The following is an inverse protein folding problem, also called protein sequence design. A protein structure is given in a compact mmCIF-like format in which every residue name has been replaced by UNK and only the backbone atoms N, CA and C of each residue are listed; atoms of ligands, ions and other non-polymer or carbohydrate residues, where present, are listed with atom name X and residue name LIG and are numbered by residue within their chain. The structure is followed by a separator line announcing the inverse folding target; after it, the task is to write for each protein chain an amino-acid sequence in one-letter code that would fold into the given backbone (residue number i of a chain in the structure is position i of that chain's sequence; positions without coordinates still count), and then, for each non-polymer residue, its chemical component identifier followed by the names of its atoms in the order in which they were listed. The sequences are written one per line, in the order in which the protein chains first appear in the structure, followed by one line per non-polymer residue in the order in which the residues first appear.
data_IF_994139427564
#
_entry.id   IF_994139427564
#
_cell.length_a   1.000
_cell.length_b   1.000
_cell.length_c   1.000
_cell.angle_alpha   90.00
_cell.angle_beta   90.00
_cell.angle_gamma   90.00
#
_symmetry.space_group_name_H-M   'P 1'
#
loop_
_entity.id
_entity.type
_entity.pdbx_description
1 polymer ?
#
# COMPACT_ATOMS: atom_id res chain seq x y z
N UNK A 1 7.01 -22.96 3.78
CA UNK A 1 7.94 -23.60 2.80
C UNK A 1 9.23 -23.25 3.68
N UNK A 2 10.34 -23.76 4.41
CA UNK A 2 11.49 -22.90 4.81
C UNK A 2 11.84 -22.44 3.50
N UNK A 3 12.51 -21.34 3.79
CA UNK A 3 13.69 -20.82 3.40
C UNK A 3 15.10 -21.54 3.78
N UNK A 4 15.48 -22.64 3.02
CA UNK A 4 16.37 -23.99 4.11
C UNK A 4 17.30 -22.94 4.22
N UNK A 5 17.93 -22.25 3.31
CA UNK A 5 19.57 -21.21 3.37
C UNK A 5 19.72 -20.53 2.56
N UNK A 6 19.68 -19.45 3.70
CA UNK A 6 20.42 -17.87 3.01
C UNK A 6 21.78 -18.15 3.02
N UNK A 7 22.39 -18.20 1.98
CA UNK A 7 23.99 -18.17 2.00
C UNK A 7 24.37 -16.75 0.96
N UNK A 8 24.97 -15.70 1.88
CA UNK A 8 25.14 -14.41 1.75
C UNK A 8 26.48 -14.44 1.59
N UNK A 9 26.99 -14.38 0.01
CA UNK A 9 28.56 -13.99 0.05
C UNK A 9 28.53 -12.57 -0.77
N UNK A 10 29.11 -12.10 -0.37
CA UNK A 10 28.75 -10.60 -0.72
C UNK A 10 30.44 -10.51 -1.22
N UNK A 11 31.01 -9.32 -2.39
CA UNK A 11 31.87 -9.08 -2.62
C UNK A 11 31.90 -7.78 -2.99
N UNK A 12 33.15 -7.17 -2.30
CA UNK A 12 32.88 -5.75 -2.08
C UNK A 12 33.61 -5.27 -3.22
N UNK A 13 32.81 -4.27 -4.38
CA UNK A 13 33.82 -3.40 -5.38
C UNK A 13 33.52 -2.10 -5.07
N UNK A 14 35.27 -2.11 -4.28
CA UNK A 14 35.21 -0.52 -3.87
C UNK A 14 35.65 0.73 -5.22
N UNK A 15 34.84 1.40 -5.87
CA UNK A 15 34.91 2.20 -6.61
C UNK A 15 34.29 3.56 -6.38
N UNK A 16 34.85 4.34 -7.19
CA UNK A 16 34.81 5.72 -6.91
C UNK A 16 33.40 6.43 -5.96
N UNK A 17 33.12 5.82 -5.00
CA UNK A 17 32.16 6.10 -3.76
C UNK A 17 30.57 4.77 -3.51
N UNK A 18 30.70 4.47 -4.56
CA UNK A 18 29.49 3.63 -4.36
C UNK A 18 30.21 2.66 -3.67
N UNK A 19 28.98 2.06 -3.03
CA UNK A 19 29.40 0.23 -1.84
C UNK A 19 28.35 -0.56 -2.57
N UNK A 20 28.82 -2.09 -3.21
CA UNK A 20 28.14 -2.87 -3.92
C UNK A 20 28.02 -3.78 -2.76
N UNK A 21 27.27 -4.25 -2.42
CA UNK A 21 26.68 -5.56 -2.08
C UNK A 21 26.25 -6.78 -3.00
N UNK A 22 26.56 -8.10 -2.92
CA UNK A 22 26.15 -9.09 -3.39
C UNK A 22 25.48 -9.89 -2.68
N UNK A 23 24.02 -10.20 -2.95
CA UNK A 23 23.33 -11.33 -1.78
C UNK A 23 23.17 -12.34 -2.97
N UNK A 24 23.56 -13.72 -2.47
CA UNK A 24 23.57 -15.22 -3.12
C UNK A 24 22.05 -15.20 -2.43
N UNK A 25 20.95 -16.16 -3.16
CA UNK A 25 19.89 -16.81 -2.31
C UNK A 25 19.76 -17.75 -3.15
N UNK A 26 19.99 -19.25 -2.59
CA UNK A 26 19.60 -20.22 -2.96
C UNK A 26 18.15 -20.88 -2.67
N UNK A 27 17.32 -20.63 -3.90
CA UNK A 27 16.21 -21.50 -3.17
C UNK A 27 15.79 -22.81 -4.37
N UNK A 28 15.94 -23.77 -3.39
CA UNK A 28 15.60 -25.11 -4.08
C UNK A 28 16.72 -25.66 -5.34
N UNK A 29 17.70 -24.93 -5.12
CA UNK A 29 18.95 -25.08 -5.53
C UNK A 29 19.16 -24.35 -7.01
N UNK A 30 18.02 -22.92 -7.12
CA UNK A 30 18.92 -22.45 -8.27
C UNK A 30 19.11 -21.41 -7.20
N UNK A 31 20.33 -20.51 -7.94
CA UNK A 31 21.17 -19.79 -7.00
C UNK A 31 20.86 -18.52 -7.67
N UNK A 32 20.38 -17.07 -7.17
CA UNK A 32 20.09 -16.39 -7.28
C UNK A 32 21.30 -14.99 -6.89
N UNK A 33 21.86 -14.11 -7.75
CA UNK A 33 22.64 -13.71 -7.15
C UNK A 33 22.37 -11.62 -7.52
N UNK A 34 21.66 -11.17 -6.30
CA UNK A 34 21.07 -9.22 -6.09
C UNK A 34 22.46 -8.52 -5.85
N UNK A 35 22.78 -7.95 -7.03
CA UNK A 35 23.51 -6.93 -6.66
C UNK A 35 22.56 -5.37 -5.91
N UNK A 36 23.09 -4.66 -4.98
CA UNK A 36 22.65 -3.51 -4.08
C UNK A 36 23.85 -2.99 -4.42
N UNK A 37 23.13 -1.22 -4.72
CA UNK A 37 23.99 -0.40 -4.07
C UNK A 37 23.80 0.28 -3.30
N UNK A 38 24.61 0.83 -2.71
CA UNK A 38 24.10 2.20 -1.71
C UNK A 38 23.19 3.51 -2.21
N UNK A 39 23.37 3.56 -3.59
CA UNK A 39 21.82 4.55 -4.05
C UNK A 39 20.64 4.82 -4.48
N UNK A 40 20.32 2.60 -4.50
CA UNK A 40 19.10 2.03 -4.54
C UNK A 40 18.33 1.81 -3.46
N UNK A 41 17.12 2.17 -3.45
CA UNK A 41 16.63 0.61 -2.78
C UNK A 41 16.90 -0.49 -2.95
N UNK A 42 17.43 -0.81 -1.29
CA UNK A 42 17.79 -2.17 -1.30
C UNK A 42 16.84 -3.25 -1.50
N UNK A 43 15.10 -2.75 -0.81
CA UNK A 43 13.89 -3.13 -0.77
C UNK A 43 13.50 -3.58 -2.02
N UNK A 44 13.35 -2.30 -2.77
CA UNK A 44 12.39 -2.37 -3.91
C UNK A 44 13.51 -3.23 -4.82
N UNK A 45 14.58 -3.55 -4.91
CA UNK A 45 15.69 -4.74 -5.78
C UNK A 45 15.05 -5.88 -5.38
N UNK A 46 15.19 -6.25 -3.72
CA UNK A 46 14.94 -7.21 -3.04
C UNK A 46 13.23 -8.00 -3.55
N UNK A 47 12.58 -6.99 -3.80
CA UNK A 47 11.12 -7.23 -3.83
C UNK A 47 10.84 -7.59 -5.57
N UNK A 48 11.63 -6.99 -6.41
CA UNK A 48 11.75 -7.46 -7.59
C UNK A 48 12.09 -8.57 -8.06
N UNK A 49 12.86 -8.63 -7.30
CA UNK A 49 13.93 -10.19 -7.55
C UNK A 49 12.80 -11.87 -7.11
N UNK A 50 12.16 -11.01 -6.02
CA UNK A 50 11.12 -12.22 -5.43
C UNK A 50 10.11 -12.30 -6.37
N UNK A 51 9.86 -11.42 -7.13
CA UNK A 51 8.33 -11.27 -7.73
C UNK A 51 8.94 -12.24 -9.28
N UNK A 52 9.81 -11.78 -10.17
CA UNK A 52 10.87 -12.07 -11.18
C UNK A 52 11.06 -14.07 -10.74
N UNK A 53 11.27 -14.05 -9.72
CA UNK A 53 11.15 -16.04 -9.03
C UNK A 53 9.68 -16.26 -9.22
N UNK A 54 8.69 -16.06 -8.97
CA UNK A 54 7.59 -16.37 -8.77
C UNK A 54 6.99 -16.73 -10.09
N UNK A 55 7.39 -15.69 -10.81
CA UNK A 55 7.25 -16.01 -12.64
C UNK A 55 7.61 -17.37 -13.27
N UNK A 56 9.20 -17.02 -12.80
CA UNK A 56 9.83 -18.49 -13.46
C UNK A 56 9.79 -19.49 -13.01
N UNK A 57 8.77 -19.64 -11.56
CA UNK A 57 8.53 -21.32 -11.42
C UNK A 57 7.00 -21.64 -11.28
N UNK A 58 5.96 -20.91 -12.61
CA UNK A 58 5.15 -20.88 -12.71
C UNK A 58 3.70 -20.99 -12.34
N UNK A 59 4.20 -19.97 -10.29
CA UNK A 59 3.00 -19.71 -9.52
C UNK A 59 2.74 -21.17 -8.79
N UNK A 60 4.13 -22.27 -9.02
CA UNK A 60 4.25 -23.58 -7.53
C UNK A 60 4.70 -23.75 -7.25
N UNK A 61 5.97 -22.68 -7.01
CA UNK A 61 6.69 -22.74 -5.33
C UNK A 61 6.33 -21.83 -4.67
N UNK A 62 5.52 -21.39 -4.84
CA UNK A 62 4.66 -20.63 -3.60
C UNK A 62 2.90 -21.80 -2.78
N UNK A 63 3.47 -22.77 -2.87
CA UNK A 63 2.09 -23.94 -3.16
C UNK A 63 1.60 -23.68 -1.96
N UNK A 64 1.42 -22.77 -1.44
CA UNK A 64 0.49 -22.74 -0.37
C UNK A 64 -0.61 -20.77 -0.81
N UNK A 65 -1.53 -20.66 0.09
CA UNK A 65 -2.13 -19.36 0.19
C UNK A 65 -1.38 -18.50 0.38
N UNK A 66 -0.79 -17.58 -0.73
CA UNK A 66 0.11 -16.60 -0.53
C UNK A 66 -0.88 -15.22 -0.43
N UNK A 67 -0.70 -15.24 1.05
CA UNK A 67 -1.30 -13.94 1.74
C UNK A 67 -0.27 -12.40 1.39
N UNK A 68 -0.35 -11.83 0.82
CA UNK A 68 0.31 -10.72 -0.01
C UNK A 68 1.24 -10.79 1.33
N UNK A 69 0.95 -10.28 2.37
CA UNK A 69 2.31 -10.67 3.67
C UNK A 69 3.52 -11.29 3.56
N UNK A 70 3.34 -12.61 3.12
CA UNK A 70 4.32 -13.26 2.95
C UNK A 70 5.30 -12.72 2.12
N UNK A 71 5.22 -11.87 0.88
CA UNK A 71 5.64 -11.12 -0.50
C UNK A 71 6.57 -10.20 0.26
N UNK A 72 5.98 -9.76 0.80
CA UNK A 72 6.48 -8.34 2.42
C UNK A 72 7.37 -9.19 2.82
N UNK A 73 7.24 -10.28 3.85
CA UNK A 73 8.25 -10.49 4.69
C UNK A 73 9.44 -10.71 4.01
N UNK A 74 9.60 -11.72 2.79
CA UNK A 74 10.41 -12.22 2.21
C UNK A 74 11.03 -11.34 1.46
N UNK A 75 10.51 -10.28 0.88
CA UNK A 75 11.49 -8.99 0.68
C UNK A 75 11.75 -7.99 1.39
N UNK A 76 11.22 -8.34 2.60
CA UNK A 76 11.64 -7.41 3.59
C UNK A 76 13.00 -8.58 4.87
N UNK A 77 12.96 -9.35 4.74
CA UNK A 77 14.05 -9.95 5.01
C UNK A 77 14.92 -10.48 4.44
N UNK A 78 14.98 -10.04 3.13
CA UNK A 78 16.16 -10.03 2.21
C UNK A 78 16.43 -8.19 2.08
N UNK A 79 15.73 -7.55 2.37
CA UNK A 79 16.10 -6.23 2.60
C UNK A 79 16.84 -6.14 3.84
N UNK A 80 16.90 -6.39 4.92
CA UNK A 80 17.38 -7.13 6.34
C UNK A 80 18.45 -7.23 6.18
N UNK A 81 18.71 -8.10 5.65
CA UNK A 81 20.17 -9.16 5.05
C UNK A 81 20.84 -8.20 4.23
N UNK A 82 20.50 -7.41 3.31
CA UNK A 82 21.00 -6.34 2.74
C UNK A 82 21.43 -5.43 3.38
N UNK A 83 21.26 -4.71 3.85
CA UNK A 83 21.19 -3.73 4.83
C UNK A 83 22.28 -4.05 5.50
N UNK A 84 22.47 -5.30 6.84
CA UNK A 84 23.07 -5.50 7.71
C UNK A 84 24.45 -6.15 7.02
N UNK A 85 24.57 -6.14 5.79
CA UNK A 85 25.70 -6.58 4.92
C UNK A 85 26.57 -5.09 4.45
N UNK A 86 25.61 -3.88 4.02
CA UNK A 86 25.87 -2.78 4.11
C UNK A 86 26.72 -2.32 5.08
N UNK A 87 25.98 -2.35 6.42
CA UNK A 87 26.13 -1.60 7.16
C UNK A 87 27.97 -2.12 7.83
N UNK A 88 27.54 -3.58 8.12
CA UNK A 88 29.46 -4.36 8.35
C UNK A 88 30.16 -3.61 7.59
N UNK A 89 29.87 -3.58 6.11
CA UNK A 89 31.20 -3.68 5.08
C UNK A 89 31.76 -2.21 5.11
N UNK A 90 30.38 -1.18 4.58
CA UNK A 90 30.52 0.28 4.51
C UNK A 90 31.33 0.90 5.91
N UNK A 91 30.18 0.44 7.27
CA UNK A 91 30.29 1.47 8.50
C UNK A 91 32.07 1.47 8.99
N UNK A 92 32.88 0.45 8.58
CA UNK A 92 33.97 0.84 9.44
C UNK A 92 35.47 1.56 8.85
N UNK A 93 34.98 2.76 8.17
CA UNK A 93 36.07 3.31 7.28
C UNK A 93 35.77 5.29 7.97
N UNK A 94 36.26 5.16 9.06
CA UNK A 94 36.31 6.24 9.82
C UNK A 94 35.76 7.65 9.52
N UNK A 95 35.09 7.85 9.19
CA UNK A 95 34.63 8.94 7.87
C UNK A 95 32.76 9.87 7.98
N UNK A 96 32.00 8.39 8.00
CA UNK A 96 30.50 9.16 8.17
C UNK A 96 30.17 7.81 8.95
N UNK A 97 29.03 7.99 10.09
CA UNK A 97 27.37 7.48 10.31
C UNK A 97 26.80 6.86 9.02
N UNK A 98 27.50 6.23 7.97
CA UNK A 98 26.48 5.47 6.47
C UNK A 98 25.73 4.98 6.88
N UNK A 99 24.97 4.98 7.53
CA UNK A 99 23.71 4.03 7.75
C UNK A 99 22.46 4.63 7.20
N UNK A 100 22.53 3.54 6.12
CA UNK A 100 21.32 3.36 5.19
C UNK A 100 20.44 4.18 5.42
N UNK A 101 20.19 4.53 4.54
CA UNK A 101 18.65 5.61 4.45
C UNK A 101 17.64 5.19 5.16
N UNK A 102 16.68 5.69 6.05
CA UNK A 102 15.16 5.21 6.67
C UNK A 102 14.42 4.50 4.92
N UNK A 103 13.77 3.35 5.28
CA UNK A 103 12.82 2.73 4.76
C UNK A 103 11.18 3.52 4.82
N UNK A 104 11.05 4.58 4.01
CA UNK A 104 9.64 4.67 4.41
C UNK A 104 8.79 4.50 3.90
N UNK A 105 7.90 3.78 4.39
CA UNK A 105 6.29 3.05 4.06
C UNK A 105 5.34 3.96 4.20
N UNK A 106 4.83 4.24 2.89
CA UNK A 106 3.48 4.80 2.74
C UNK A 106 1.88 3.68 2.87
N UNK A 107 1.27 3.71 3.83
CA UNK A 107 0.00 3.19 2.96
C UNK A 107 -1.27 3.81 3.71
N UNK A 108 -2.02 3.68 2.95
CA UNK A 108 -3.41 4.85 2.61
C UNK A 108 -4.39 3.47 2.94
N UNK A 109 -4.98 4.74 3.31
CA UNK A 109 -6.20 3.04 3.74
C UNK A 109 -5.67 1.90 4.32
N UNK A 110 -4.96 2.00 5.99
CA UNK A 110 -4.67 1.13 6.53
C UNK A 110 -5.79 0.53 7.22
N UNK A 111 -7.01 0.94 7.31
CA UNK A 111 -7.86 0.26 7.92
C UNK A 111 -7.52 -0.47 9.66
N UNK A 112 -7.65 -1.44 9.97
CA UNK A 112 -7.40 -1.78 11.95
C UNK A 112 -6.13 -1.82 11.58
N UNK A 113 -5.01 -2.49 10.61
CA UNK A 113 -3.84 -3.15 10.38
C UNK A 113 -4.01 -4.59 10.58
N UNK A 114 -4.29 -4.98 12.16
CA UNK A 114 -4.36 -6.61 11.91
C UNK A 114 -5.66 -7.28 11.31
N UNK A 115 -5.80 -7.47 9.84
CA UNK A 115 -6.56 -7.73 9.29
C UNK A 115 -5.82 -9.24 8.21
N UNK A 116 -6.80 -10.02 7.83
CA UNK A 116 -5.99 -10.86 7.06
C UNK A 116 -5.90 -10.43 5.72
N UNK A 117 -6.32 -9.06 4.72
CA UNK A 117 -5.52 -8.41 3.99
C UNK A 117 -4.73 -7.85 4.02
N UNK A 118 -4.65 -6.88 5.47
CA UNK A 118 -3.11 -6.31 5.44
C UNK A 118 -1.85 -6.72 4.94
N UNK A 119 -1.10 -6.08 4.04
CA UNK A 119 -0.13 -7.07 3.10
C UNK A 119 1.57 -6.35 4.73
N UNK A 120 1.06 -5.53 5.60
CA UNK A 120 1.93 -4.99 6.11
C UNK A 120 2.18 -5.72 7.85
N UNK A 121 1.19 -5.64 7.97
CA UNK A 121 0.85 -5.74 9.61
C UNK A 121 1.92 -6.42 9.78
N UNK A 122 2.01 -8.11 9.53
CA UNK A 122 3.10 -8.89 10.24
C UNK A 122 4.51 -8.38 10.35
N UNK A 123 4.80 -7.67 8.88
CA UNK A 123 5.94 -7.28 9.06
C UNK A 123 6.74 -5.96 9.80
N UNK A 124 5.58 -4.91 9.62
CA UNK A 124 5.68 -3.83 10.17
C UNK A 124 5.99 -3.78 11.63
N UNK A 125 4.80 -5.03 12.69
CA UNK A 125 4.45 -4.85 13.83
C UNK A 125 5.72 -5.93 14.19
N UNK A 126 6.24 -7.21 13.78
CA UNK A 126 6.66 -7.93 14.17
C UNK A 126 8.29 -8.48 13.79
N UNK A 127 8.80 -7.94 12.82
CA UNK A 127 9.99 -7.63 11.75
C UNK A 127 10.62 -7.23 11.11
N UNK A 128 10.06 -5.81 10.86
CA UNK A 128 10.93 -5.03 10.48
C UNK A 128 11.59 -4.31 10.92
N UNK A 129 12.90 -3.80 10.71
CA UNK A 129 14.48 -2.98 11.10
C UNK A 129 13.87 -1.88 11.68
N UNK A 130 14.40 -1.43 12.61
CA UNK A 130 14.53 0.06 13.34
C UNK A 130 14.53 0.79 12.83
N UNK A 131 15.22 0.96 11.48
CA UNK A 131 15.37 1.87 10.79
C UNK A 131 14.10 1.95 9.25
N UNK A 132 13.29 0.56 9.47
CA UNK A 132 11.90 1.37 8.75
C UNK A 132 11.11 1.88 9.19
N UNK A 133 10.79 3.20 9.14
CA UNK A 133 9.39 4.35 9.04
C UNK A 133 8.34 4.19 8.75
N UNK A 134 7.06 3.91 9.11
CA UNK A 134 6.25 4.05 8.42
C UNK A 134 4.94 4.87 8.65
N UNK A 135 4.22 5.36 7.52
CA UNK A 135 3.11 6.57 7.78
C UNK A 135 1.38 5.83 7.43
N UNK A 136 0.75 5.59 8.64
CA UNK A 136 -0.33 4.62 7.99
C UNK A 136 -1.52 5.87 8.13
N UNK A 137 -2.37 5.39 7.17
CA UNK A 137 -3.34 6.67 6.99
C UNK A 137 -4.82 5.78 6.98
N UNK A 138 -5.26 6.77 7.77
CA UNK A 138 -6.94 6.03 7.60
C UNK A 138 -7.89 6.35 8.43
N UNK A 139 -8.78 7.02 7.48
CA UNK A 139 -9.87 8.30 7.71
C UNK A 139 -10.83 8.31 8.43
N UNK A 140 -10.95 6.73 8.77
CA UNK A 140 -12.44 6.23 9.76
C UNK A 140 -12.14 5.99 11.27
N UNK A 141 -12.74 7.10 11.88
CA UNK A 141 -11.76 6.57 13.61
C UNK A 141 -12.38 5.80 14.02
N UNK A 142 -13.48 4.98 14.05
CA UNK A 142 -13.10 3.71 14.72
C UNK A 142 -12.09 2.44 14.38
N UNK A 143 -11.90 2.02 12.78
CA UNK A 143 -10.58 1.68 12.12
C UNK A 143 -9.65 2.60 12.54
N UNK A 144 -9.42 3.46 12.21
CA UNK A 144 -7.86 4.41 13.21
C UNK A 144 -7.66 4.00 14.61
N UNK A 145 -8.55 4.22 15.73
CA UNK A 145 -8.31 4.16 16.78
C UNK A 145 -7.76 2.68 17.29
N UNK A 146 -8.33 1.05 16.17
CA UNK A 146 -8.18 -0.32 16.43
C UNK A 146 -6.55 -0.48 16.19
N UNK A 147 -6.53 1.05 14.61
CA UNK A 147 -4.96 0.68 14.00
C UNK A 147 -3.78 1.10 14.86
N UNK A 148 -3.91 2.22 16.00
CA UNK A 148 -3.00 2.88 17.10
C UNK A 148 -3.04 1.73 17.65
N UNK A 149 -3.89 1.00 18.23
CA UNK A 149 -3.74 -0.33 19.30
C UNK A 149 -3.23 -1.26 18.94
N UNK A 150 -3.27 -2.15 17.74
CA UNK A 150 -2.98 -3.17 16.97
C UNK A 150 -1.54 -3.23 16.51
N UNK A 151 -1.27 -1.75 16.17
CA UNK A 151 0.41 -1.64 15.92
C UNK A 151 1.14 -0.94 17.53
N UNK A 152 0.53 -1.31 18.39
CA UNK A 152 1.34 -0.22 19.99
C UNK A 152 2.00 -1.79 20.21
N UNK A 153 3.55 -0.90 20.16
CA UNK A 153 4.58 -1.72 20.38
C UNK A 153 5.41 -2.39 19.21
N UNK A 154 4.91 -2.20 18.00
CA UNK A 154 5.70 -1.88 16.61
C UNK A 154 7.15 -2.08 16.50
N UNK A 155 7.68 -3.01 15.72
CA UNK A 155 9.12 -2.76 15.99
C UNK A 155 9.41 -1.76 14.76
N UNK A 156 8.90 -1.05 13.74
CA UNK A 156 9.17 0.14 13.18
C UNK A 156 8.91 1.21 13.66
N UNK A 157 9.27 2.17 13.51
CA UNK A 157 8.40 3.54 13.62
C UNK A 157 7.61 4.15 13.07
N UNK A 158 6.54 3.83 13.56
CA UNK A 158 4.96 4.44 12.98
C UNK A 158 4.59 5.39 13.25
N UNK A 159 4.39 6.33 12.50
CA UNK A 159 3.69 7.74 12.47
C UNK A 159 2.32 7.27 11.57
N UNK A 160 0.75 8.06 12.48
CA UNK A 160 -0.51 7.96 12.11
C UNK A 160 -0.88 9.00 11.80
N UNK A 161 -2.31 9.06 10.72
CA UNK A 161 -2.67 9.80 10.13
C UNK A 161 -4.14 9.90 10.11
N UNK A 162 -5.12 10.31 10.50
CA UNK A 162 -6.89 10.20 10.87
C UNK A 162 -7.13 11.36 10.03
N UNK A 163 -7.43 10.97 8.64
CA UNK A 163 -7.68 12.22 7.62
C UNK A 163 -7.98 11.48 6.20
N UNK A 164 -8.39 11.79 5.15
CA UNK A 164 -8.66 11.21 3.89
C UNK A 164 -7.63 11.76 2.87
N UNK A 165 -6.70 11.09 1.74
CA UNK A 165 -6.34 11.47 1.23
C UNK A 165 -7.44 12.18 -0.20
N UNK A 166 -7.27 13.67 -0.18
CA UNK A 166 -7.69 14.05 -1.31
C UNK A 166 -6.86 14.19 -2.41
N UNK A 167 -6.44 13.91 -2.90
CA UNK A 167 -5.25 14.35 -4.03
C UNK A 167 -4.37 15.01 -3.69
N UNK A 168 -4.58 16.02 -5.02
CA UNK A 168 -3.37 17.05 -4.85
C UNK A 168 -3.61 18.63 -3.98
N UNK A 169 -5.24 18.51 -3.72
CA UNK A 169 -5.86 19.59 -2.84
C UNK A 169 -6.29 19.23 -1.73
N UNK A 170 -5.92 20.07 -0.58
CA UNK A 170 -6.75 19.83 0.99
C UNK A 170 -7.58 20.24 0.87
N UNK A 171 -9.16 19.57 1.14
CA UNK A 171 -9.82 19.69 1.32
C UNK A 171 -11.27 18.41 1.98
N UNK A 172 -11.90 18.55 3.14
CA UNK A 172 -12.97 17.70 3.54
C UNK A 172 -13.30 16.39 2.42
N UNK A 173 -13.45 15.66 3.05
CA UNK A 173 -14.00 14.26 1.96
C UNK A 173 -15.15 14.27 2.50
N UNK A 174 -16.04 13.50 1.91
CA UNK A 174 -17.66 12.88 2.20
C UNK A 174 -17.40 11.55 2.10
N UNK A 175 -17.04 10.94 2.95
CA UNK A 175 -17.68 9.46 3.48
C UNK A 175 -18.42 8.64 3.69
N UNK A 176 -19.06 7.62 3.10
CA UNK A 176 -20.21 6.92 2.92
C UNK A 176 -19.78 5.61 3.96
N UNK A 177 -20.36 4.97 5.08
CA UNK A 177 -20.34 4.06 5.79
C UNK A 177 -21.66 3.24 6.24
N UNK A 178 -21.73 2.16 6.18
CA UNK A 178 -23.29 1.39 7.08
C UNK A 178 -23.21 2.27 8.29
N UNK A 179 -24.31 2.11 8.87
CA UNK A 179 -24.73 2.84 10.20
C UNK A 179 -24.86 1.43 10.95
N UNK A 180 -24.31 1.19 12.34
CA UNK A 180 -24.00 0.77 13.16
C UNK A 180 -25.15 1.26 14.36
N UNK A 181 -25.56 -0.07 14.49
CA UNK A 181 -26.81 -0.07 16.43
C UNK A 181 -25.71 0.59 17.30
N UNK A 182 -24.82 0.45 17.64
CA UNK A 182 -24.13 1.07 18.97
C UNK A 182 -23.21 2.41 19.15
N UNK A 183 -23.39 2.96 17.84
CA UNK A 183 -22.84 3.99 17.49
C UNK A 183 -23.65 5.17 18.67
N UNK A 184 -23.31 5.92 18.90
CA UNK A 184 -24.37 7.14 19.89
C UNK A 184 -24.71 8.20 18.93
N UNK A 185 -25.57 7.83 18.03
CA UNK A 185 -26.15 8.60 16.68
C UNK A 185 -27.14 9.49 17.50
N UNK A 186 -27.15 11.09 17.34
CA UNK A 186 -28.14 11.86 18.64
C UNK A 186 -29.34 11.75 17.25
N UNK A 187 -29.80 10.77 16.39
CA UNK A 187 -31.22 11.47 15.71
C UNK A 187 -31.68 10.10 15.51
N UNK A 188 -31.39 8.92 16.13
CA UNK A 188 -31.62 7.32 16.48
C UNK A 188 -33.89 8.34 16.86
N UNK A 189 -34.14 8.43 16.17
CA UNK A 189 -35.68 8.06 16.36
C UNK A 189 -36.21 6.30 16.14
N UNK A 190 -36.18 5.58 17.30
CA UNK A 190 -36.21 4.16 17.70
C UNK A 190 -36.35 3.13 16.65
N UNK A 191 -36.79 3.78 14.98
CA UNK A 191 -37.24 2.83 14.44
C UNK A 191 -36.56 2.58 12.73
N UNK A 192 -35.13 3.09 13.22
CA UNK A 192 -34.37 2.68 12.25
C UNK A 192 -33.22 1.34 12.75
N UNK A 193 -33.63 0.49 11.15
CA UNK A 193 -33.03 -0.96 10.99
C UNK A 193 -31.36 -0.64 10.81
N UNK A 194 -30.61 -0.99 11.88
CA UNK A 194 -29.20 -0.62 11.89
C UNK A 194 -28.20 -2.22 12.12
N UNK A 195 -27.40 -2.38 12.00
CA UNK A 195 -26.10 -3.16 11.63
C UNK A 195 -26.48 -3.47 12.97
N UNK A 196 -26.45 -4.89 13.60
CA UNK A 196 -25.76 -5.41 14.44
C UNK A 196 -25.28 -6.67 14.61
N UNK A 197 -24.16 -6.79 15.76
CA UNK A 197 -22.92 -8.02 15.89
C UNK A 197 -21.92 -7.40 14.82
N UNK A 198 -21.59 -6.01 13.76
CA UNK A 198 -20.66 -6.10 13.27
C UNK A 198 -19.54 -5.44 14.69
N UNK A 199 -18.43 -6.12 14.50
CA UNK A 199 -17.03 -5.61 15.53
C UNK A 199 -16.69 -4.21 14.62
N UNK A 200 -15.64 -3.16 15.53
CA UNK A 200 -16.48 -2.05 14.95
C UNK A 200 -14.93 -1.92 13.87
N UNK A 201 -14.63 -2.73 13.21
CA UNK A 201 -13.58 -2.61 12.05
C UNK A 201 -14.18 -2.78 10.84
N UNK A 202 -14.94 -3.86 10.14
CA UNK A 202 -14.81 -4.63 9.13
C UNK A 202 -15.95 -3.99 7.89
N UNK A 203 -16.43 -2.56 8.42
CA UNK A 203 -17.14 -2.00 7.42
C UNK A 203 -16.50 -1.46 6.16
N UNK A 204 -17.17 -1.94 5.17
CA UNK A 204 -16.34 -0.84 3.98
C UNK A 204 -16.66 0.71 4.10
N UNK A 205 -15.74 1.41 3.77
CA UNK A 205 -16.33 3.34 3.98
C UNK A 205 -15.33 3.51 2.71
N UNK A 206 -16.52 4.69 1.99
CA UNK A 206 -15.65 5.27 0.67
C UNK A 206 -16.31 6.10 0.27
N UNK A 207 -15.63 7.07 -0.52
CA UNK A 207 -16.50 8.41 -0.62
C UNK A 207 -17.50 8.02 -2.47
N UNK A 208 -17.34 6.68 -2.31
CA UNK A 208 -18.47 6.26 -3.39
C UNK A 208 -19.54 5.44 -2.72
N UNK A 209 -21.09 5.77 -2.31
CA UNK A 209 -22.05 5.31 -1.69
C UNK A 209 -22.52 4.43 -2.42
N UNK A 210 -22.28 4.13 -4.13
CA UNK A 210 -23.18 2.91 -4.58
C UNK A 210 -21.72 1.69 -4.23
N UNK A 211 -20.54 2.15 -4.55
CA UNK A 211 -19.70 1.10 -3.70
C UNK A 211 -19.77 0.32 -2.50
N UNK A 212 -20.21 1.18 -1.17
CA UNK A 212 -20.66 0.74 0.20
C UNK A 212 -22.29 0.51 0.34
N UNK A 213 -22.93 0.98 -0.80
CA UNK A 213 -24.33 0.00 -0.74
C UNK A 213 -23.87 -1.22 -1.24
N UNK A 214 -23.55 -1.71 -2.55
CA UNK A 214 -23.35 -2.71 -2.98
C UNK A 214 -22.35 -3.65 -1.63
N UNK A 215 -21.18 -3.25 -1.20
CA UNK A 215 -20.69 -3.52 -0.04
C UNK A 215 -21.51 -4.43 0.98
N UNK A 216 -22.25 -3.36 1.40
CA UNK A 216 -23.28 -3.52 2.68
C UNK A 216 -24.29 -4.51 2.37
N UNK A 217 -24.60 -4.42 1.37
CA UNK A 217 -26.04 -5.34 0.73
C UNK A 217 -25.50 -7.04 0.75
N UNK A 218 -24.05 -7.37 0.39
CA UNK A 218 -23.57 -8.31 0.74
C UNK A 218 -23.10 -8.99 2.19
N UNK A 219 -22.77 -7.49 2.69
CA UNK A 219 -22.61 -8.31 4.30
C UNK A 219 -24.04 -8.81 5.22
N UNK A 220 -24.83 -8.09 5.07
CA UNK A 220 -26.14 -8.13 5.79
C UNK A 220 -27.11 -9.88 5.13
N UNK A 221 -26.46 -9.89 3.95
CA UNK A 221 -27.39 -11.18 3.56
C UNK A 221 -26.69 -11.80 2.68
N UNK A 222 -25.44 -12.48 2.86
CA UNK A 222 -24.67 -13.16 1.95
C UNK A 222 -25.27 -14.71 1.18
N UNK A 223 -26.88 -14.46 1.38
CA UNK A 223 -27.46 -15.71 0.83
C UNK A 223 -28.20 -14.93 -0.41
N UNK A 224 -28.15 -13.64 -0.56
CA UNK A 224 -28.91 -12.38 -1.56
C UNK A 224 -30.48 -12.33 -1.72
N UNK A 225 -31.33 -12.80 -0.21
CA UNK A 225 -32.29 -13.35 -0.41
C UNK A 225 -33.27 -12.22 -0.07
N UNK A 226 -32.51 -10.77 0.63
CA UNK A 226 -32.93 -9.92 1.32
C UNK A 226 -32.95 -8.57 0.20
N UNK A 227 -33.85 -7.34 0.41
CA UNK A 227 -34.09 -6.12 0.09
C UNK A 227 -33.70 -5.15 0.72
N UNK A 228 -32.99 -5.69 2.31
CA UNK A 228 -32.66 -5.41 3.12
C UNK A 228 -31.37 -4.02 3.22
N UNK A 229 -31.54 -3.42 2.53
CA UNK A 229 -30.07 -2.94 2.78
C UNK A 229 -29.66 -1.86 4.09
N UNK A 230 -28.71 -2.51 5.18
CA UNK A 230 -28.63 -0.83 5.92
C UNK A 230 -28.41 -0.15 5.62
N UNK A 231 -28.93 1.34 6.62
CA UNK A 231 -29.08 2.69 6.42
C UNK A 231 -27.26 3.31 6.50
N UNK A 232 -27.53 3.61 4.94
CA UNK A 232 -25.59 4.16 4.78
C UNK A 232 -26.00 6.01 5.53
N UNK A 233 -24.56 5.78 6.90
CA UNK A 233 -24.14 7.34 7.13
C UNK A 233 -23.52 7.73 6.23
N UNK A 234 -23.49 9.37 6.37
CA UNK A 234 -22.58 10.01 6.04
C UNK A 234 -21.80 10.72 6.52
N UNK A 235 -20.52 10.61 6.38
CA UNK A 235 -19.05 11.17 7.32
C UNK A 235 -18.26 12.39 6.44
N UNK A 236 -18.16 13.54 7.20
CA UNK A 236 -17.09 14.19 6.62
C UNK A 236 -16.08 14.08 7.14
N UNK A 237 -14.41 13.96 6.77
CA UNK A 237 -13.98 13.71 7.17
C UNK A 237 -12.87 14.83 6.28
N UNK A 238 -11.55 15.00 7.69
CA UNK A 238 -10.14 16.15 7.41
C UNK A 238 -10.00 15.27 5.72
N UNK A 239 -9.65 15.68 4.87
CA UNK A 239 -8.74 15.46 3.70
C UNK A 239 -7.49 16.47 3.23
N UNK A 240 -6.42 15.88 3.27
CA UNK A 240 -5.03 16.33 3.02
C UNK A 240 -4.67 15.84 1.15
N UNK A 241 -4.04 16.50 0.98
CA UNK A 241 -3.31 16.56 0.07
C UNK A 241 -1.75 15.88 0.17
N UNK A 242 -1.41 15.01 -1.00
CA UNK A 242 -0.35 14.00 -0.40
C UNK A 242 1.05 14.92 -0.07
N UNK A 243 1.29 15.78 -0.98
CA UNK A 243 2.80 16.62 -0.04
C UNK A 243 2.51 17.21 1.60
N UNK A 244 1.28 17.72 1.54
CA UNK A 244 1.26 17.39 3.08
C UNK A 244 1.51 16.23 4.03
N UNK A 245 1.15 15.05 3.66
CA UNK A 245 1.59 14.28 4.62
C UNK A 245 3.21 13.78 4.11
N UNK A 246 3.48 14.22 3.18
CA UNK A 246 4.76 13.85 2.92
C UNK A 246 5.63 14.64 3.64
N UNK A 247 5.86 15.62 3.51
CA UNK A 247 6.27 17.20 4.46
C UNK A 247 5.94 16.76 6.06
N UNK A 248 4.93 16.72 6.49
CA UNK A 248 4.50 16.26 7.96
C UNK A 248 5.04 15.42 8.49
N UNK A 249 5.69 14.14 7.78
CA UNK A 249 6.23 12.81 7.91
C UNK A 249 7.68 13.36 7.77
N UNK A 250 8.24 14.43 7.09
CA UNK A 250 9.73 14.11 6.36
C UNK A 250 10.29 12.94 5.66
N UNK A 251 9.09 12.61 4.75
CA UNK A 251 9.15 11.96 3.64
C UNK A 251 9.35 12.41 2.54
N UNK A 252 10.81 12.26 1.87
CA UNK A 252 11.42 12.63 1.19
C UNK A 252 11.54 11.94 -0.20
N UNK A 253 11.40 10.99 0.66
CA UNK A 253 11.23 9.57 -0.38
C UNK A 253 10.29 8.49 -0.01
N UNK A 254 9.53 7.66 -1.07
CA UNK A 254 9.01 6.98 -0.65
C UNK A 254 9.38 5.70 -1.18
N UNK A 255 9.70 4.31 -0.18
CA UNK A 255 10.20 2.87 -0.83
C UNK A 255 8.84 2.14 -1.38
N UNK A 256 8.01 2.06 -0.12
CA UNK A 256 6.52 1.75 -0.24
C UNK A 256 5.64 1.85 -0.42
N UNK A 257 4.99 2.79 -1.00
CA UNK A 257 3.51 2.96 -1.57
C UNK A 257 2.43 1.64 -1.44
N UNK A 258 1.92 1.52 0.05
CA UNK A 258 0.07 1.41 -0.61
C UNK A 258 -0.86 1.62 -0.50
N UNK A 259 -1.85 1.45 -1.57
CA UNK A 259 -3.40 2.05 -1.15
C UNK A 259 -4.20 0.75 -1.44
N UNK A 260 -5.08 1.36 -0.44
CA UNK A 260 -6.18 0.40 0.05
C UNK A 260 -7.12 0.92 0.03
N UNK A 261 -8.34 1.85 -0.23
CA UNK A 261 -8.73 3.16 -0.13
C UNK A 261 -9.91 2.51 -0.57
N UNK A 262 -10.74 1.49 -0.99
CA UNK A 262 -11.94 0.96 -0.62
C UNK A 262 -12.72 1.78 -2.26
N UNK A 263 -12.18 1.64 -3.62
CA UNK A 263 -12.79 2.32 -4.47
C UNK A 263 -12.03 3.83 -4.84
N UNK A 264 -10.98 4.05 -4.42
CA UNK A 264 -9.82 5.12 -4.65
C UNK A 264 -8.90 5.20 -4.94
N UNK A 265 -8.36 3.61 -5.14
CA UNK A 265 -6.89 3.12 -5.51
C UNK A 265 -6.80 3.93 -6.65
N UNK A 266 -6.96 3.81 -8.10
CA UNK A 266 -6.76 4.65 -9.13
C UNK A 266 -5.89 5.89 -8.72
N UNK A 267 -7.29 6.72 -8.06
CA UNK A 267 -7.84 7.86 -8.32
C UNK A 267 -6.23 8.35 -7.57
N UNK A 268 -6.32 8.22 -6.68
CA UNK A 268 -4.99 7.82 -4.87
C UNK A 268 -3.83 8.39 -6.24
N UNK A 269 -3.61 6.62 -6.63
CA UNK A 269 -2.38 6.20 -7.33
C UNK A 269 -1.90 7.71 -8.72
N UNK A 270 -3.08 7.83 -9.25
CA UNK A 270 -2.37 8.89 -10.48
C UNK A 270 -2.24 9.94 -9.90
N UNK A 271 -2.97 10.75 -8.96
CA UNK A 271 -2.59 11.93 -8.05
C UNK A 271 -1.59 12.02 -6.67
N UNK A 272 -0.74 10.93 -7.08
CA UNK A 272 0.09 10.63 -6.22
C UNK A 272 1.48 11.80 -6.50
N UNK A 273 2.07 12.77 -5.63
CA UNK A 273 3.05 13.59 -6.66
C UNK A 273 4.81 12.89 -6.65
N UNK A 274 4.87 12.23 -7.95
CA UNK A 274 6.06 11.65 -8.54
C UNK A 274 7.24 12.93 -8.51
N UNK A 275 6.86 14.07 -8.77
CA UNK A 275 8.13 14.59 -8.87
C UNK A 275 8.41 15.23 -7.54
N UNK A 276 7.81 14.90 -6.41
CA UNK A 276 8.38 15.19 -4.68
C UNK A 276 8.89 14.14 -4.37
N UNK A 277 8.82 12.90 -4.61
CA UNK A 277 8.92 11.26 -3.64
C UNK A 277 8.67 10.04 -5.04
N UNK A 278 9.56 9.41 -5.25
CA UNK A 278 9.14 8.66 -6.30
C UNK A 278 8.93 7.18 -4.88
N UNK A 279 7.92 6.25 -5.37
CA UNK A 279 7.88 5.30 -4.47
C UNK A 279 8.73 3.78 -5.61
N UNK A 280 9.45 3.33 -4.68
CA UNK A 280 10.11 1.84 -5.19
C UNK A 280 9.22 0.88 -6.11
N UNK A 281 8.35 0.96 -4.64
CA UNK A 281 7.14 -0.09 -5.39
C UNK A 281 5.87 0.28 -4.94
N UNK A 282 5.07 0.22 -5.34
CA UNK A 282 3.58 0.64 -5.81
C UNK A 282 2.60 -0.71 -5.60
N UNK A 283 1.74 -0.83 -4.81
CA UNK A 283 0.86 -1.93 -4.50
C UNK A 283 -0.57 -1.11 -3.91
N UNK A 284 -1.80 -1.44 -4.71
CA UNK A 284 -2.95 -1.20 -5.01
C UNK A 284 -4.06 -2.19 -5.44
N UNK A 285 -5.31 -1.97 -5.08
CA UNK A 285 -6.55 -3.09 -5.44
C UNK A 285 -6.53 -2.58 -6.67
N UNK A 286 -6.39 -3.02 -7.98
CA UNK A 286 -6.59 -2.46 -9.28
C UNK A 286 -8.34 -2.89 -9.49
N UNK A 287 -8.51 -4.35 -8.37
CA UNK A 287 -10.45 -4.07 -8.41
C UNK A 287 -11.10 -3.31 -7.60
N UNK A 288 -10.27 -2.03 -6.86
CA UNK A 288 -11.05 -0.94 -6.60
C UNK A 288 -11.31 0.25 -7.37
N UNK A 289 -10.09 -0.09 -9.03
CA UNK A 289 -10.97 1.13 -9.66
C UNK A 289 -11.69 0.64 -10.60
N UNK A 290 -12.54 -0.17 -10.48
CA UNK A 290 -13.66 -0.60 -11.13
C UNK A 290 -14.79 0.58 -11.29
N UNK A 291 -14.34 2.09 -10.75
CA UNK A 291 -15.04 3.12 -10.98
C UNK A 291 -14.21 3.99 -12.45
N UNK A 292 -12.96 3.47 -12.29
CA UNK A 292 -12.27 4.11 -13.40
C UNK A 292 -12.97 3.29 -14.86
N UNK A 293 -13.05 4.21 -15.80
CA UNK A 293 -13.56 3.49 -17.57
C UNK A 293 -12.29 2.62 -17.71
N UNK A 294 -12.40 1.82 -18.36
CA UNK A 294 -11.63 1.01 -19.02
C UNK A 294 -10.32 1.78 -19.29
N UNK A 295 -10.15 2.53 -19.99
CA UNK A 295 -9.50 3.09 -20.70
C UNK A 295 -8.49 4.47 -19.70
N UNK A 296 -9.20 4.60 -18.44
CA UNK A 296 -8.57 5.35 -17.18
C UNK A 296 -7.12 4.46 -17.13
N UNK A 297 -7.93 3.17 -16.47
CA UNK A 297 -6.99 1.85 -16.29
C UNK A 297 -5.97 1.86 -17.10
N UNK A 298 -6.03 1.28 -18.09
CA UNK A 298 -5.09 1.30 -19.21
C UNK A 298 -4.27 2.51 -19.07
N UNK A 299 -4.53 4.12 -19.43
CA UNK A 299 -4.37 4.94 -18.89
C UNK A 299 -3.00 5.37 -17.81
N UNK A 300 -3.25 4.59 -16.45
CA UNK A 300 -2.74 4.46 -15.45
C UNK A 300 -1.40 3.72 -15.62
N UNK A 301 -1.91 2.39 -15.86
CA UNK A 301 -1.00 1.33 -16.43
C UNK A 301 0.27 1.84 -17.48
N UNK A 302 -0.33 2.86 -18.88
CA UNK A 302 0.88 3.72 -19.76
C UNK A 302 1.70 4.06 -18.85
N UNK A 303 0.96 5.02 -17.96
CA UNK A 303 1.73 6.13 -17.06
C UNK A 303 2.48 5.46 -16.13
N UNK A 304 2.33 4.81 -15.57
CA UNK A 304 3.22 3.53 -14.59
C UNK A 304 4.69 2.94 -15.42
N UNK A 305 4.15 2.43 -16.53
CA UNK A 305 5.01 1.66 -17.21
C UNK A 305 6.08 2.49 -17.92
N UNK A 306 5.36 3.13 -19.18
CA UNK A 306 6.09 4.17 -20.24
C UNK A 306 6.50 5.34 -19.98
N UNK A 307 5.99 6.12 -19.38
CA UNK A 307 6.29 7.52 -18.66
C UNK A 307 6.79 7.04 -17.05
N UNK A 308 6.59 6.44 -16.59
CA UNK A 308 7.29 6.66 -14.88
C UNK A 308 8.78 5.70 -14.69
N UNK A 309 8.01 4.36 -15.59
CA UNK A 309 9.54 2.98 -15.75
C UNK A 309 9.37 1.99 -14.81
N UNK A 310 8.05 2.01 -14.40
CA UNK A 310 7.34 0.63 -13.94
C UNK A 310 7.69 -0.23 -14.27
N UNK A 311 8.06 -1.60 -13.85
CA UNK A 311 7.86 -2.56 -14.37
C UNK A 311 6.25 -3.45 -13.12
N UNK A 312 5.23 -3.94 -14.04
CA UNK A 312 4.15 -4.32 -13.26
C UNK A 312 4.81 -5.81 -13.01
N UNK A 313 4.70 -6.30 -11.54
CA UNK A 313 5.44 -7.55 -10.99
C UNK A 313 4.04 -8.19 -11.26
N UNK A 314 3.75 -9.40 -12.43
CA UNK A 314 2.82 -10.20 -12.37
C UNK A 314 3.21 -11.42 -11.05
N UNK A 315 2.15 -12.02 -10.69
CA UNK A 315 1.87 -13.14 -9.75
C UNK A 315 2.04 -12.58 -8.13
N UNK A 316 1.84 -11.05 -7.65
CA UNK A 316 1.86 -10.58 -6.49
C UNK A 316 0.43 -10.75 -6.29
N UNK A 317 -0.48 -11.45 -7.15
CA UNK A 317 -1.93 -11.22 -6.79
C UNK A 317 -1.88 -12.23 -5.96
N UNK A 318 -2.43 -11.60 -4.19
CA UNK A 318 -2.83 -12.26 -3.43
C UNK A 318 -4.54 -13.14 -4.10
N UNK A 319 -4.78 -13.87 -2.74
CA UNK A 319 -6.27 -14.08 -3.21
C UNK A 319 -7.42 -13.33 -3.52
N UNK A 320 -7.04 -12.25 -4.10
CA UNK A 320 -7.95 -11.52 -4.48
C UNK A 320 -7.04 -10.99 -5.66
N UNK A 321 -7.78 -11.70 -7.05
CA UNK A 321 -7.75 -11.34 -8.34
C UNK A 321 -7.31 -9.94 -8.50
N UNK A 322 -7.33 -9.11 -7.71
CA UNK A 322 -7.64 -7.74 -7.86
C UNK A 322 -6.51 -6.64 -7.51
N UNK A 323 -5.55 -7.25 -7.30
CA UNK A 323 -3.81 -6.25 -6.30
C UNK A 323 -3.17 -6.09 -7.97
N UNK A 324 -2.75 -5.07 -7.98
CA UNK A 324 -1.55 -4.57 -9.03
C UNK A 324 -0.71 -4.11 -7.69
N UNK A 325 0.69 -4.61 -8.55
CA UNK A 325 1.91 -4.24 -7.80
C UNK A 325 3.12 -3.80 -9.32
N UNK A 326 3.68 -3.08 -8.91
CA UNK A 326 4.82 -2.13 -9.96
C UNK A 326 5.84 -1.97 -8.99
N UNK A 327 7.13 -2.16 -9.51
CA UNK A 327 8.06 -2.22 -9.23
C UNK A 327 9.18 -1.03 -10.10
N UNK A 328 9.54 -0.37 -9.69
CA UNK A 328 10.73 0.43 -9.95
C UNK A 328 11.79 0.15 -11.20
N UNK A 329 11.92 0.13 -12.28
CA UNK A 329 12.66 -0.60 -13.28
C UNK A 329 14.27 -0.52 -12.96
N UNK A 330 14.92 0.46 -12.54
CA UNK A 330 16.20 1.45 -12.37
C UNK A 330 15.42 3.28 -12.47
N UNK A 331 16.16 3.44 -11.61
CA UNK A 331 16.01 5.14 -11.97
C UNK A 331 16.21 5.52 -13.47
N UNK A 332 15.32 6.21 -14.25
CA UNK A 332 15.06 6.95 -15.27
C UNK A 332 15.64 8.49 -15.24
N UNK A 333 16.93 8.75 -15.62
CA UNK A 333 17.02 9.66 -15.61
C UNK A 333 16.39 10.55 -15.66
N UNK A 334 16.25 11.10 -14.47
CA UNK A 334 15.14 12.09 -13.98
C UNK A 334 13.82 11.57 -14.41
N UNK A 335 12.38 11.56 -13.73
CA UNK A 335 11.30 11.64 -14.25
C UNK A 335 10.75 13.30 -15.05
N UNK A 336 10.35 13.17 -16.03
CA UNK A 336 10.18 14.75 -16.53
C UNK A 336 9.48 15.81 -15.91
N UNK A 337 10.05 16.80 -15.85
CA UNK A 337 9.88 17.86 -14.43
C UNK A 337 8.00 18.15 -14.51
N UNK A 338 7.41 17.64 -15.40
CA UNK A 338 5.75 18.24 -15.35
C UNK A 338 5.27 16.57 -15.55
N UNK A 339 5.58 15.39 -15.42
CA UNK A 339 4.83 14.52 -15.89
C UNK A 339 3.89 14.65 -14.84
N UNK A 340 2.79 14.75 -15.27
CA UNK A 340 1.16 14.56 -14.16
C UNK A 340 0.34 14.05 -14.99
N UNK A 341 0.20 13.21 -14.73
CA UNK A 341 -1.33 12.24 -15.38
C UNK A 341 -2.08 13.47 -14.59
N UNK A 342 -3.17 14.62 -15.46
CA UNK A 342 -4.61 15.03 -15.39
C UNK A 342 -5.16 14.29 -14.52
N UNK A 343 -5.53 14.62 -13.49
CA UNK A 343 -6.43 13.86 -12.61
C UNK A 343 -7.50 13.22 -13.11
N UNK A 344 -7.93 11.85 -13.09
CA UNK A 344 -8.77 11.05 -14.00
C UNK A 344 -10.29 12.11 -13.22
N UNK A 345 -11.19 12.50 -14.48
CA UNK A 345 -12.04 13.12 -14.10
C UNK A 345 -13.12 12.50 -13.82
N UNK A 346 -13.48 12.73 -12.87
CA UNK A 346 -14.71 11.99 -12.12
C UNK A 346 -15.58 12.31 -13.31
N UNK A 347 -16.17 11.33 -13.93
CA UNK A 347 -17.57 11.70 -15.26
C UNK A 347 -18.89 12.89 -14.37
N UNK A 348 -19.20 13.74 -15.06
CA UNK A 348 -19.45 15.32 -15.07
C UNK A 348 -20.75 14.35 -14.00
N UNK A 349 -21.13 14.95 -12.74
CA UNK A 349 -22.18 13.88 -11.83
C UNK A 349 -23.07 13.56 -12.32
N UNK A 350 -22.93 12.65 -12.99
CA UNK A 350 -24.40 12.32 -13.73
C UNK A 350 -25.63 12.91 -13.07
N UNK A 351 -26.24 14.35 -12.97
CA UNK A 351 -27.10 14.33 -12.44
C UNK A 351 -28.01 13.71 -12.03
N UNK A 352 -28.21 13.37 -10.83
CA UNK A 352 -29.26 12.32 -10.48
C UNK A 352 -30.32 13.05 -10.46
N UNK A 353 -31.40 12.23 -11.35
CA UNK A 353 -32.68 12.65 -11.89
C UNK A 353 -33.53 12.35 -10.52
N UNK A 354 -34.07 13.49 -10.38
CA UNK A 354 -35.04 14.22 -9.16
C UNK A 354 -36.01 12.95 -9.17
N UNK A 355 -35.89 12.29 -8.21
CA UNK A 355 -37.37 11.43 -7.43
C UNK A 355 -37.64 12.66 -7.05
N UNK A 356 -38.90 12.62 -8.15
CA UNK A 356 -39.96 13.27 -7.26
C UNK A 356 -40.99 12.48 -6.60
N UNK A 357 -41.03 13.41 -5.05
CA UNK A 357 -41.47 13.29 -4.04
C UNK A 357 -43.04 12.67 -4.68
#
# INVERSE_FOLDING_TARGET
MLLRTVVAAAVLLRGAGACTATLSIDIDGVSVKLAFDNTSSVFGTALRHVAELGDAHGGGLMGGSCETGDAFCAAGELADGAHALLAERCGDGDGGDARPAPLDVLQVGAHEGDSPGDPLYAWLRHRAAPWVRAVLVEPMRASFEALVRNYAGAVASISYVHAAVAGRERRPLVFYEPRRCDAPYPDASHDVRCVHGFETSTLIASTNWTFVYHGARWIVDPTGSTTAVPPIARREVAGLDWRSILEAHGASAVGVLVVDAEAMDCDLVASFPFDVAVPDVIVFEQGHCAHAQPDERAALDDYLTDVLGYARAPGFVGHVEHDACYVLRSMAPNPPDSATLDPITTPPDRQRGTFGS
#
